data_IF_945790001516
#
_entry.id   IF_945790001516
#
_cell.length_a   1.000
_cell.length_b   1.000
_cell.length_c   1.000
_cell.angle_alpha   90.00
_cell.angle_beta   90.00
_cell.angle_gamma   90.00
#
_symmetry.space_group_name_H-M   'P 1'
#
loop_
_entity.id
_entity.type
_entity.pdbx_description
1 polymer ?
#
# COMPACT_ATOMS: atom_id res chain seq x y z
N UNK A 1 -16.55 -14.60 -4.01
CA UNK A 1 -14.96 -13.95 -4.53
C UNK A 1 -15.17 -12.95 -4.86
N UNK A 2 -14.53 -11.46 -5.05
CA UNK A 2 -14.08 -10.54 -5.64
C UNK A 2 -13.13 -10.27 -5.75
N UNK A 3 -12.70 -9.89 -7.10
CA UNK A 3 -11.41 -9.83 -7.76
C UNK A 3 -11.08 -8.40 -7.52
N UNK A 4 -10.02 -7.49 -7.58
CA UNK A 4 -9.67 -6.29 -7.68
C UNK A 4 -7.92 -6.66 -8.83
N UNK A 5 -7.28 -5.23 -8.58
CA UNK A 5 -6.25 -4.49 -9.02
C UNK A 5 -5.86 -3.12 -7.82
N UNK A 6 -4.45 -3.15 -7.61
CA UNK A 6 -4.58 -1.68 -6.97
C UNK A 6 -4.20 0.00 -7.81
N UNK A 7 -4.68 0.52 -7.47
CA UNK A 7 -4.42 2.39 -7.71
C UNK A 7 -4.78 2.70 -8.81
N UNK A 8 -4.64 2.19 -10.05
CA UNK A 8 -4.66 2.76 -10.99
C UNK A 8 -5.15 2.15 -12.40
N UNK A 9 -6.53 2.54 -12.91
CA UNK A 9 -6.62 2.01 -14.10
C UNK A 9 -5.89 2.51 -15.45
N UNK A 10 -5.50 2.04 -16.44
CA UNK A 10 -4.58 2.48 -17.39
C UNK A 10 -5.17 2.41 -18.90
N UNK A 11 -5.97 1.94 -18.17
CA UNK A 11 -7.60 2.32 -19.49
C UNK A 11 -7.98 3.43 -19.37
N UNK A 12 -8.41 3.88 -18.47
CA UNK A 12 -8.99 5.54 -18.61
C UNK A 12 -7.86 6.06 -18.79
N UNK A 13 -8.46 7.50 -19.41
CA UNK A 13 -7.51 8.57 -19.59
C UNK A 13 -7.46 9.80 -18.08
N UNK A 14 -7.59 8.71 -17.25
CA UNK A 14 -7.24 10.08 -15.77
C UNK A 14 -6.83 9.47 -14.66
N UNK A 15 -6.31 9.99 -13.58
CA UNK A 15 -6.01 9.78 -13.13
C UNK A 15 -6.07 10.04 -11.27
N UNK A 16 -7.19 9.27 -10.63
CA UNK A 16 -7.41 9.36 -8.78
C UNK A 16 -5.84 10.15 -8.22
N UNK A 17 -5.07 10.23 -8.38
CA UNK A 17 -3.38 10.50 -7.60
C UNK A 17 -3.08 11.92 -7.98
N UNK A 18 -3.69 12.87 -8.58
CA UNK A 18 -2.92 14.20 -9.09
C UNK A 18 -2.85 14.51 -7.83
N UNK A 19 -1.07 15.17 -7.86
CA UNK A 19 -0.72 16.11 -7.07
C UNK A 19 0.04 17.01 -7.17
N UNK A 20 0.72 17.61 -7.03
CA UNK A 20 1.64 19.10 -6.71
C UNK A 20 2.67 18.92 -6.13
N UNK A 21 3.60 19.79 -6.71
CA UNK A 21 5.19 20.11 -4.95
C UNK A 21 4.41 20.53 -4.23
N UNK A 22 5.18 20.35 -2.85
CA UNK A 22 5.00 21.05 -1.55
C UNK A 22 5.04 22.27 -1.49
N UNK A 23 6.27 22.71 -2.24
CA UNK A 23 6.28 24.49 -2.49
C UNK A 23 5.55 24.81 -3.28
N UNK A 24 4.35 24.46 -3.61
CA UNK A 24 3.14 25.02 -4.28
C UNK A 24 2.20 24.94 -3.82
N UNK A 25 1.95 24.43 -2.96
CA UNK A 25 0.59 24.20 -2.10
C UNK A 25 -0.37 25.43 -2.03
N UNK A 26 -1.65 25.72 -2.09
CA UNK A 26 -2.36 26.77 -1.72
C UNK A 26 -3.79 25.73 -1.74
N UNK A 27 -4.56 26.32 -1.28
CA UNK A 27 -6.26 25.91 -0.83
C UNK A 27 -6.73 25.73 -2.64
N UNK A 28 -6.78 26.01 -3.56
CA UNK A 28 -7.48 26.43 -4.57
C UNK A 28 -6.61 24.75 -5.29
N UNK A 29 -5.22 24.49 -5.15
CA UNK A 29 -4.61 23.60 -6.19
C UNK A 29 -5.46 22.46 -5.01
N UNK A 30 -5.58 22.42 -3.47
CA UNK A 30 -5.86 21.29 -2.98
C UNK A 30 -7.44 20.84 -3.78
N UNK A 31 -8.26 21.94 -3.91
CA UNK A 31 -9.68 21.71 -4.28
C UNK A 31 -9.71 20.88 -5.74
N UNK A 32 -9.04 22.11 -6.23
CA UNK A 32 -8.44 21.07 -8.12
C UNK A 32 -8.37 19.84 -8.05
N UNK A 33 -7.38 19.49 -7.45
CA UNK A 33 -6.80 18.26 -7.27
C UNK A 33 -7.34 17.15 -6.65
N UNK A 34 -8.19 16.97 -5.92
CA UNK A 34 -9.36 16.40 -4.77
C UNK A 34 -10.23 16.53 -5.54
N UNK A 35 -11.11 16.95 -6.38
CA UNK A 35 -11.99 17.07 -7.17
C UNK A 35 -12.16 15.75 -8.39
N UNK A 36 -10.66 16.25 -9.05
CA UNK A 36 -10.55 15.51 -9.84
C UNK A 36 -10.43 13.90 -9.52
N UNK A 37 -9.14 13.60 -8.66
CA UNK A 37 -8.97 12.62 -8.28
C UNK A 37 -10.80 11.68 -7.95
N UNK A 38 -11.44 12.33 -6.95
CA UNK A 38 -12.97 11.62 -6.71
C UNK A 38 -13.43 11.29 -8.21
N UNK A 39 -13.20 12.58 -9.18
CA UNK A 39 -14.10 12.40 -10.66
C UNK A 39 -13.81 11.09 -10.97
N UNK A 40 -12.17 11.26 -11.04
CA UNK A 40 -11.40 9.95 -11.37
C UNK A 40 -12.19 8.58 -10.79
N UNK A 41 -11.72 8.62 -9.33
CA UNK A 41 -12.04 7.53 -8.94
C UNK A 41 -13.85 6.78 -9.05
N UNK A 42 -14.63 7.62 -9.37
CA UNK A 42 -15.70 7.51 -9.11
C UNK A 42 -16.31 6.80 -11.12
N UNK A 43 -15.08 7.22 -11.77
CA UNK A 43 -15.04 6.53 -13.50
C UNK A 43 -14.11 5.04 -13.41
N UNK A 44 -13.73 5.02 -12.16
CA UNK A 44 -12.28 3.44 -12.09
C UNK A 44 -13.57 2.54 -11.55
N UNK A 45 -14.26 3.00 -10.37
CA UNK A 45 -15.99 2.16 -10.26
C UNK A 45 -16.66 1.95 -10.97
N UNK A 46 -17.07 3.05 -11.98
CA UNK A 46 -18.30 2.45 -12.67
C UNK A 46 -17.58 1.45 -13.52
N UNK A 47 -16.23 1.56 -14.08
CA UNK A 47 -15.54 0.60 -15.24
C UNK A 47 -15.10 -0.45 -14.60
N UNK A 48 -14.94 -0.73 -13.24
CA UNK A 48 -14.51 -2.04 -12.57
C UNK A 48 -16.06 -2.82 -12.28
N UNK A 49 -17.26 -2.48 -11.87
CA UNK A 49 -18.53 -2.33 -12.22
C UNK A 49 -18.84 -2.84 -13.34
N UNK A 50 -18.96 -2.59 -14.55
CA UNK A 50 -19.17 -2.90 -16.37
C UNK A 50 -18.49 -4.41 -16.35
N UNK A 51 -16.86 -4.45 -15.64
CA UNK A 51 -15.97 -5.53 -16.41
C UNK A 51 -16.37 -7.01 -15.00
N UNK A 52 -17.29 -6.14 -14.02
CA UNK A 52 -16.94 -7.43 -12.84
C UNK A 52 -16.15 -7.62 -11.71
N UNK A 53 -15.54 -6.52 -11.74
CA UNK A 53 -13.90 -6.35 -10.75
C UNK A 53 -14.96 -5.73 -9.14
N UNK A 54 -15.24 -6.40 -8.54
CA UNK A 54 -15.31 -6.28 -7.24
C UNK A 54 -15.05 -5.76 -6.35
N UNK A 55 -13.73 -5.76 -6.20
CA UNK A 55 -12.68 -5.10 -5.42
C UNK A 55 -11.85 -3.99 -5.67
N UNK A 56 -11.45 -2.73 -5.09
CA UNK A 56 -10.43 -1.93 -5.93
C UNK A 56 -9.40 -1.50 -4.29
N UNK A 57 -8.44 -1.88 -4.67
CA UNK A 57 -7.26 -0.61 -3.90
C UNK A 57 -7.06 0.36 -4.43
N UNK A 58 -7.53 1.84 -3.46
CA UNK A 58 -7.40 2.79 -3.85
C UNK A 58 -6.08 3.15 -3.37
N UNK A 59 -5.69 4.26 -4.06
CA UNK A 59 -4.24 4.83 -3.82
C UNK A 59 -4.69 5.98 -2.86
N UNK A 60 -2.97 6.35 -2.25
CA UNK A 60 -3.31 7.15 -0.90
C UNK A 60 -3.37 8.30 -1.54
N UNK A 61 -2.99 8.48 -2.94
CA UNK A 61 -2.88 9.91 -3.26
C UNK A 61 -4.32 10.84 -3.22
N UNK A 62 -5.59 10.79 -3.33
CA UNK A 62 -7.04 10.77 -3.25
C UNK A 62 -7.14 12.39 -2.93
N UNK A 63 -6.43 12.60 -1.30
CA UNK A 63 -5.93 14.21 -0.84
C UNK A 63 -4.57 14.66 -1.03
N UNK A 64 -4.19 15.71 -1.69
CA UNK A 64 -2.65 15.60 -1.49
C UNK A 64 -2.17 16.21 -0.25
N UNK A 65 -1.35 15.65 0.24
CA UNK A 65 -0.56 16.00 1.62
C UNK A 65 -1.39 15.65 2.37
N UNK A 66 -2.79 14.90 2.32
CA UNK A 66 -3.74 14.27 3.48
C UNK A 66 -3.66 14.42 4.87
N UNK A 67 -2.59 13.50 5.18
CA UNK A 67 -1.75 13.08 6.58
C UNK A 67 -0.30 14.26 6.73
N UNK A 68 -0.51 15.65 5.79
CA UNK A 68 1.11 16.10 6.05
C UNK A 68 0.05 17.65 6.92
N UNK A 69 1.06 18.12 8.03
CA UNK A 69 0.62 19.29 8.60
C UNK A 69 0.56 20.63 7.27
N UNK A 70 0.77 20.56 6.64
CA UNK A 70 1.10 21.92 5.58
C UNK A 70 -0.31 21.94 5.59
N UNK A 71 -1.34 20.84 5.08
CA UNK A 71 -2.91 20.51 4.65
C UNK A 71 -3.69 21.32 5.78
N UNK A 72 -3.92 22.80 6.12
CA UNK A 72 -4.74 23.09 6.90
C UNK A 72 -6.07 23.16 6.35
N UNK A 73 -6.48 22.85 4.91
CA UNK A 73 -7.84 23.29 3.83
C UNK A 73 -8.84 22.02 4.68
N UNK A 74 -9.93 22.60 4.87
CA UNK A 74 -10.76 21.72 5.66
C UNK A 74 -11.50 21.10 4.52
N UNK A 75 -10.90 19.71 3.87
CA UNK A 75 -11.04 19.06 2.52
C UNK A 75 -12.07 18.36 2.96
N UNK A 76 -12.11 17.57 4.19
CA UNK A 76 -13.05 16.60 4.84
C UNK A 76 -14.46 17.18 4.64
N UNK A 77 -14.86 18.27 5.08
CA UNK A 77 -16.44 19.44 5.10
C UNK A 77 -16.55 19.85 3.35
N UNK A 78 -15.32 19.85 2.93
CA UNK A 78 -15.35 20.45 1.65
C UNK A 78 -15.64 19.28 0.44
N UNK A 79 -15.79 18.04 0.83
CA UNK A 79 -15.65 16.97 -0.06
C UNK A 79 -16.45 16.08 0.37
N UNK A 80 -17.36 16.52 1.81
CA UNK A 80 -18.14 15.44 2.38
C UNK A 80 -19.57 14.49 1.39
N UNK A 81 -20.35 15.66 0.66
CA UNK A 81 -20.82 14.88 -0.50
C UNK A 81 -20.32 14.13 -1.64
N UNK A 82 -19.43 14.17 -2.18
CA UNK A 82 -18.69 13.39 -2.73
C UNK A 82 -17.60 12.21 -2.38
N UNK A 83 -17.47 12.22 -1.34
CA UNK A 83 -16.85 11.30 -1.01
C UNK A 83 -18.05 9.76 -0.11
N UNK A 84 -19.04 10.73 0.49
CA UNK A 84 -20.47 10.02 0.51
C UNK A 84 -21.21 9.33 -0.79
N UNK A 85 -20.97 10.01 -1.69
CA UNK A 85 -21.95 9.64 -3.42
C UNK A 85 -21.29 8.48 -3.54
N UNK A 86 -19.46 8.45 -3.95
CA UNK A 86 -18.67 7.40 -3.66
C UNK A 86 -19.02 6.05 -2.88
N UNK A 87 -19.27 6.38 -1.35
CA UNK A 87 -19.30 5.44 -0.83
C UNK A 87 -20.40 4.94 -0.91
N UNK A 88 -21.86 5.19 -1.02
CA UNK A 88 -23.30 5.19 -1.66
C UNK A 88 -23.15 4.00 -2.69
N UNK A 89 -22.31 4.42 -3.76
CA UNK A 89 -21.82 3.86 -5.12
C UNK A 89 -21.27 2.12 -4.77
N UNK A 90 -19.89 2.27 -4.16
CA UNK A 90 -19.33 1.13 -3.36
C UNK A 90 -20.78 -0.10 -2.49
N UNK A 91 -21.44 0.82 -1.68
CA UNK A 91 -21.98 -0.61 -1.24
C UNK A 91 -23.48 -0.71 -1.63
N UNK A 92 -24.02 0.20 -2.55
CA UNK A 92 -25.38 -0.33 -3.54
C UNK A 92 -24.61 -1.32 -4.66
N UNK A 93 -23.72 -1.66 -4.62
CA UNK A 93 -23.01 -2.65 -5.73
C UNK A 93 -22.05 -3.53 -5.17
N UNK A 94 -22.20 -3.77 -3.86
CA UNK A 94 -21.41 -4.71 -2.78
C UNK A 94 -19.83 -4.69 -3.96
N UNK A 95 -19.17 -3.45 -3.88
CA UNK A 95 -18.03 -3.78 -3.87
C UNK A 95 -17.04 -3.30 -2.50
N UNK A 96 -15.80 -3.72 -2.20
CA UNK A 96 -15.12 -4.30 -1.34
C UNK A 96 -14.11 -2.98 -1.41
N UNK A 97 -13.55 -2.30 -0.69
CA UNK A 97 -12.14 -1.29 -1.26
C UNK A 97 -11.38 -1.24 -0.06
N UNK A 98 -10.15 -0.94 -0.47
CA UNK A 98 -8.71 -1.20 0.26
C UNK A 98 -7.89 -0.02 0.42
N UNK A 99 -7.21 0.48 1.37
CA UNK A 99 -6.19 1.20 0.93
C UNK A 99 -4.80 0.31 1.51
N UNK A 100 -3.39 0.68 0.62
CA UNK A 100 -2.27 0.14 1.24
C UNK A 100 -1.38 1.51 1.46
N UNK A 101 -0.99 1.76 2.25
CA UNK A 101 0.11 3.10 2.50
C UNK A 101 1.41 2.64 2.25
N UNK A 102 1.88 3.75 1.46
CA UNK A 102 3.32 3.39 1.08
C UNK A 102 4.26 2.72 2.11
N UNK A 103 5.06 1.58 1.95
CA UNK A 103 6.11 1.12 2.58
C UNK A 103 7.26 1.87 3.67
N UNK A 104 6.34 3.61 3.40
CA UNK A 104 7.29 3.97 4.58
C UNK A 104 6.16 4.09 6.03
N UNK A 105 5.58 3.39 5.71
CA UNK A 105 4.08 3.27 6.94
C UNK A 105 4.39 2.21 8.03
N UNK A 106 4.96 2.66 8.68
CA UNK A 106 5.64 1.23 9.61
C UNK A 106 5.32 1.83 11.45
N UNK A 107 4.71 0.96 11.95
CA UNK A 107 4.46 1.12 13.48
C UNK A 107 5.07 0.38 14.48
N UNK A 108 6.70 -0.19 13.91
CA UNK A 108 7.62 -0.70 14.66
C UNK A 108 8.83 0.38 14.56
N UNK A 109 8.90 1.64 14.00
CA UNK A 109 10.48 1.93 14.51
C UNK A 109 10.26 2.64 15.17
N UNK A 110 11.89 2.46 15.66
CA UNK A 110 12.43 3.04 16.75
C UNK A 110 12.37 4.31 16.84
N UNK A 111 12.01 4.85 15.88
CA UNK A 111 12.05 6.61 15.57
C UNK A 111 10.75 6.65 15.92
N UNK A 112 10.53 7.87 16.88
CA UNK A 112 8.90 7.82 17.04
C UNK A 112 8.45 8.92 16.11
N UNK A 113 9.18 9.29 15.92
CA UNK A 113 8.72 10.83 14.31
C UNK A 113 8.35 10.07 13.38
N UNK A 114 8.84 8.67 13.30
CA UNK A 114 8.56 7.61 11.90
C UNK A 114 7.51 7.33 12.36
N UNK A 115 6.93 6.75 13.46
CA UNK A 115 6.13 6.02 14.52
C UNK A 115 4.95 6.72 13.77
N UNK A 116 4.93 8.54 14.38
CA UNK A 116 3.73 9.43 14.55
C UNK A 116 3.32 9.71 13.32
N UNK A 117 4.10 10.26 12.02
CA UNK A 117 3.74 10.36 10.88
C UNK A 117 3.15 8.99 10.15
N UNK A 118 3.69 7.95 10.98
CA UNK A 118 2.59 6.29 9.82
C UNK A 118 1.47 6.64 10.76
N UNK A 119 1.10 7.16 11.98
CA UNK A 119 -0.31 7.27 12.52
C UNK A 119 -1.26 7.99 11.79
N UNK A 120 -0.77 9.17 11.84
CA UNK A 120 -0.82 10.21 10.98
C UNK A 120 -1.58 9.57 9.26
N UNK A 121 -0.43 9.16 8.82
CA UNK A 121 -0.96 8.25 7.38
C UNK A 121 -2.42 7.65 7.76
N UNK A 122 -2.33 6.25 8.23
CA UNK A 122 -3.45 5.90 8.82
C UNK A 122 -4.43 6.32 9.24
N UNK A 123 -4.87 7.84 10.01
CA UNK A 123 -5.84 8.10 10.16
C UNK A 123 -6.36 8.74 8.84
N UNK A 124 -5.62 9.46 8.60
CA UNK A 124 -5.84 10.08 7.18
C UNK A 124 -6.77 9.09 6.18
N UNK A 125 -5.88 8.08 6.00
CA UNK A 125 -6.66 7.09 4.54
C UNK A 125 -8.25 6.52 5.56
N UNK A 126 -8.30 6.36 6.94
CA UNK A 126 -9.09 5.63 7.68
C UNK A 126 -10.35 6.88 7.36
N UNK A 127 -10.21 7.94 7.95
CA UNK A 127 -10.90 9.41 7.72
C UNK A 127 -11.47 9.00 6.27
N UNK A 128 -10.78 8.78 5.45
CA UNK A 128 -11.04 8.61 3.69
C UNK A 128 -12.34 7.96 3.60
N UNK A 129 -12.15 6.41 4.33
CA UNK A 129 -13.24 5.55 4.23
C UNK A 129 -14.38 6.01 5.29
N UNK A 130 -14.02 6.57 6.36
CA UNK A 130 -15.54 6.74 7.21
C UNK A 130 -16.20 8.14 6.81
N UNK A 131 -15.46 9.12 5.80
CA UNK A 131 -16.77 9.75 5.08
C UNK A 131 -16.93 9.19 3.63
N UNK A 132 -16.51 8.12 3.30
CA UNK A 132 -17.51 7.21 2.13
C UNK A 132 -18.52 6.17 3.09
N UNK A 133 -18.31 6.08 4.26
CA UNK A 133 -19.85 5.35 5.26
C UNK A 133 -19.64 4.22 5.24
N UNK A 134 -18.35 3.83 5.19
CA UNK A 134 -17.84 2.40 4.66
C UNK A 134 -17.26 1.60 5.98
N UNK A 135 -18.37 0.03 6.17
CA UNK A 135 -17.84 -0.43 7.39
C UNK A 135 -16.58 -0.83 7.52
N UNK A 136 -16.19 -1.32 8.54
CA UNK A 136 -14.53 -2.51 8.87
C UNK A 136 -14.52 -3.14 7.91
N UNK A 137 -15.34 -3.09 7.09
CA UNK A 137 -14.60 -4.18 6.14
C UNK A 137 -13.66 -3.90 4.97
N UNK A 138 -13.79 -2.61 4.90
CA UNK A 138 -12.83 -1.47 3.90
C UNK A 138 -11.33 -1.39 4.81
N UNK A 139 -10.52 -2.26 4.24
CA UNK A 139 -9.41 -2.46 5.35
C UNK A 139 -8.29 -1.48 5.03
N UNK A 140 -7.48 -0.98 5.70
CA UNK A 140 -6.00 -0.22 5.61
C UNK A 140 -4.87 -1.46 5.83
N UNK A 141 -4.55 -1.93 4.70
CA UNK A 141 -3.24 -2.62 5.08
C UNK A 141 -1.59 -2.49 4.99
N UNK A 142 -1.14 -3.14 5.84
CA UNK A 142 0.11 -2.44 6.16
C UNK A 142 1.24 -3.60 6.31
N UNK A 143 2.67 -3.65 5.78
CA UNK A 143 3.23 -4.81 6.41
C UNK A 143 4.11 -4.68 7.87
N UNK A 144 4.82 -5.47 8.16
CA UNK A 144 5.19 -5.73 9.95
C UNK A 144 5.99 -4.15 9.88
N UNK A 145 6.66 -4.45 8.64
CA UNK A 145 8.23 -3.08 8.88
C UNK A 145 9.30 -3.62 8.77
N UNK A 146 10.11 -2.93 9.61
CA UNK A 146 11.71 -3.26 9.25
C UNK A 146 11.76 -3.57 10.60
N UNK A 147 13.12 -4.77 10.67
CA UNK A 147 13.72 -5.40 11.19
C UNK A 147 14.69 -4.95 12.52
N UNK A 148 15.49 -3.78 12.34
CA UNK A 148 16.05 -2.48 12.94
C UNK A 148 17.17 -3.47 13.85
N UNK A 149 17.57 -4.55 13.25
CA UNK A 149 18.82 -5.22 13.77
C UNK A 149 18.40 -6.24 14.97
N UNK A 150 17.13 -6.45 15.40
CA UNK A 150 16.63 -7.34 15.92
C UNK A 150 14.72 -7.52 16.19
N UNK A 151 14.69 -8.74 14.98
CA UNK A 151 13.05 -8.85 14.86
C UNK A 151 12.13 -8.94 16.13
N UNK A 152 12.83 -9.21 16.75
CA UNK A 152 12.03 -9.63 18.47
C UNK A 152 11.10 -8.23 19.00
N UNK A 153 12.15 -7.31 19.27
CA UNK A 153 12.25 -6.26 19.70
C UNK A 153 10.95 -5.06 18.75
N UNK A 154 11.58 -5.27 17.25
CA UNK A 154 10.77 -4.78 16.39
C UNK A 154 9.34 -4.98 16.52
N UNK A 155 8.95 -6.96 16.72
CA UNK A 155 7.71 -7.14 16.85
C UNK A 155 6.67 -6.44 18.25
N UNK A 156 7.77 -6.58 19.30
CA UNK A 156 7.30 -6.18 20.22
C UNK A 156 6.63 -4.70 20.29
N UNK A 157 7.76 -3.32 19.52
CA UNK A 157 7.54 -1.88 19.36
C UNK A 157 6.21 -1.81 18.38
N UNK A 158 6.04 -2.83 17.87
CA UNK A 158 4.69 -2.99 16.48
C UNK A 158 3.26 -3.16 17.48
N UNK A 159 3.51 -4.35 18.27
CA UNK A 159 2.57 -4.06 19.63
C UNK A 159 2.34 -3.65 20.75
N UNK A 160 3.49 -2.80 20.93
CA UNK A 160 3.47 -1.50 21.97
C UNK A 160 2.52 -0.13 21.20
N UNK A 161 2.55 -0.07 20.03
CA UNK A 161 2.59 1.06 19.68
C UNK A 161 0.56 0.43 18.61
N UNK A 162 0.51 -0.56 18.38
CA UNK A 162 -0.94 -0.73 18.10
C UNK A 162 -1.77 -0.61 19.41
N UNK A 163 -1.37 -0.91 20.45
CA UNK A 163 -2.34 -0.94 21.78
C UNK A 163 -2.23 0.42 22.19
N UNK A 164 -0.99 1.30 22.33
CA UNK A 164 -1.13 2.60 22.90
C UNK A 164 -1.30 3.73 22.06
N UNK A 165 -0.89 3.60 20.91
CA UNK A 165 -0.79 4.68 20.04
C UNK A 165 -2.07 4.67 18.64
N UNK A 166 -2.49 3.59 18.36
CA UNK A 166 -3.34 3.95 17.52
C UNK A 166 -5.25 3.90 17.89
N UNK A 167 -5.74 4.85 17.14
CA UNK A 167 -6.98 4.76 17.57
C UNK A 167 -7.83 3.91 17.33
N UNK A 168 -8.59 3.97 17.90
CA UNK A 168 -9.38 2.36 17.61
C UNK A 168 -10.46 2.17 15.99
N UNK A 169 -10.83 3.19 15.54
CA UNK A 169 -10.92 3.61 14.30
C UNK A 169 -10.07 3.11 13.06
N UNK A 170 -8.93 2.94 13.19
CA UNK A 170 -7.63 2.68 12.41
C UNK A 170 -7.77 1.38 13.12
N UNK A 171 -7.55 0.66 14.21
CA UNK A 171 -6.90 -0.60 14.50
C UNK A 171 -8.19 -1.85 13.66
N UNK A 172 -9.90 -1.14 14.00
CA UNK A 172 -10.60 -1.92 13.25
C UNK A 172 -11.30 -1.90 11.88
N UNK A 173 -9.74 -1.11 11.04
CA UNK A 173 -9.54 -1.42 9.99
C UNK A 173 -8.24 -2.24 9.34
N UNK A 174 -7.62 -2.00 10.37
CA UNK A 174 -6.04 -2.48 10.05
C UNK A 174 -5.95 -3.94 9.86
N UNK A 175 -4.61 -4.50 8.60
CA UNK A 175 -4.44 -5.15 8.18
C UNK A 175 -3.26 -5.80 8.21
N UNK A 176 -2.32 -7.07 8.93
CA UNK A 176 -1.15 -6.74 8.47
C UNK A 176 -0.98 -7.72 7.15
N UNK A 177 -0.04 -7.33 6.27
CA UNK A 177 0.61 -8.79 5.08
C UNK A 177 1.74 -9.18 5.74
N UNK A 178 1.86 -11.04 5.46
CA UNK A 178 3.08 -11.51 4.84
C UNK A 178 3.91 -10.60 4.19
N UNK A 179 5.68 -10.45 4.20
CA UNK A 179 6.26 -10.23 3.22
C UNK A 179 7.05 -10.79 2.64
N UNK A 180 8.26 -10.73 1.96
CA UNK A 180 8.90 -11.55 0.88
C UNK A 180 10.58 -11.82 1.57
N UNK A 181 10.54 -11.15 2.99
CA UNK A 181 12.17 -11.02 3.29
C UNK A 181 12.62 -10.90 5.26
N UNK A 182 11.47 -10.21 5.45
CA UNK A 182 11.24 -10.50 7.01
C UNK A 182 10.48 -10.92 7.42
N UNK A 183 9.49 -10.40 7.37
CA UNK A 183 8.33 -11.51 8.52
C UNK A 183 7.32 -11.97 7.55
N UNK A 184 7.11 -13.53 7.35
CA UNK A 184 6.60 -14.40 7.24
C UNK A 184 5.12 -14.20 7.63
N UNK A 185 4.67 -15.23 7.38
CA UNK A 185 3.01 -15.74 7.73
C UNK A 185 3.23 -15.91 9.02
N UNK A 186 4.18 -16.73 9.79
CA UNK A 186 4.29 -16.94 11.44
C UNK A 186 4.84 -16.11 11.87
N UNK A 187 5.48 -14.98 11.95
CA UNK A 187 5.65 -13.77 12.48
C UNK A 187 4.41 -13.40 12.32
N UNK A 188 3.92 -12.96 11.39
CA UNK A 188 2.40 -11.86 11.52
C UNK A 188 1.25 -12.90 12.37
N UNK A 189 1.31 -13.88 12.13
CA UNK A 189 0.59 -14.83 13.22
C UNK A 189 0.68 -14.18 15.01
N UNK A 190 1.74 -14.15 15.07
CA UNK A 190 2.49 -13.83 16.18
C UNK A 190 1.77 -12.45 16.78
N UNK A 191 1.99 -11.58 15.38
CA UNK A 191 1.07 -10.38 15.75
C UNK A 191 -0.65 -10.17 15.80
N UNK A 192 -0.81 -11.33 14.76
CA UNK A 192 -2.46 -11.31 15.27
C UNK A 192 -2.21 -12.03 16.95
N UNK A 193 -2.09 -13.20 17.50
CA UNK A 193 -1.65 -13.73 18.61
C UNK A 193 -2.18 -12.67 19.95
N UNK A 194 -1.08 -10.97 19.80
CA UNK A 194 -0.69 -10.27 20.89
C UNK A 194 -2.42 -9.43 20.44
N UNK A 195 -2.71 -9.03 19.39
CA UNK A 195 -3.31 -7.85 18.86
C UNK A 195 -4.63 -8.02 18.23
N UNK A 196 -4.90 -9.17 17.89
CA UNK A 196 -6.66 -9.46 16.97
C UNK A 196 -6.46 -8.71 15.86
N UNK A 197 -5.36 -8.28 15.09
CA UNK A 197 -5.51 -7.74 13.99
C UNK A 197 -5.23 -9.37 12.77
N UNK A 198 -6.17 -8.51 11.80
CA UNK A 198 -6.01 -10.18 10.45
C UNK A 198 -4.80 -10.10 9.75
N UNK A 199 -4.54 -11.34 9.70
CA UNK A 199 -3.60 -11.04 8.33
C UNK A 199 -4.11 -11.46 6.76
N UNK A 200 -3.62 -10.45 6.40
CA UNK A 200 -4.01 -10.20 4.74
C UNK A 200 -2.75 -11.05 4.15
N UNK A 201 -2.99 -12.00 3.52
CA UNK A 201 -2.05 -13.29 3.03
C UNK A 201 -1.84 -12.65 1.29
N UNK A 202 -0.19 -12.74 1.24
CA UNK A 202 0.18 -12.60 -0.32
C UNK A 202 1.11 -13.81 -0.51
N UNK A 203 0.29 -14.46 -1.27
CA UNK A 203 0.89 -15.84 -2.08
C UNK A 203 1.96 -15.75 -2.18
N UNK A 204 2.96 -14.64 -3.06
CA UNK A 204 3.52 -14.34 -3.49
C UNK A 204 5.32 -14.38 -2.61
N UNK A 205 4.46 -13.56 -1.90
CA UNK A 205 5.45 -13.23 -0.69
C UNK A 205 5.85 -14.50 0.27
N UNK A 206 4.69 -15.26 0.18
CA UNK A 206 4.81 -16.79 1.02
C UNK A 206 5.49 -17.56 0.42
N UNK A 207 5.41 -17.63 -1.16
CA UNK A 207 6.55 -18.25 -1.74
C UNK A 207 7.54 -17.80 -1.63
N UNK A 208 8.20 -16.80 -1.30
CA UNK A 208 9.53 -15.98 -1.34
C UNK A 208 10.23 -16.28 0.22
N UNK A 209 9.04 -16.02 0.89
CA UNK A 209 9.65 -16.42 2.93
C UNK A 209 8.66 -16.83 3.49
N UNK A 210 8.80 -18.43 3.68
CA UNK A 210 7.76 -19.19 4.59
C UNK A 210 8.89 -20.31 5.81
N UNK A 211 7.97 -21.07 6.25
CA UNK A 211 9.14 -22.30 7.55
C UNK A 211 8.47 -22.95 7.02
N UNK A 212 7.83 -23.68 5.53
CA UNK A 212 7.74 -24.74 5.00
C UNK A 212 6.51 -25.09 5.09
N UNK A 213 5.48 -23.99 5.84
CA UNK A 213 3.76 -24.73 5.33
C UNK A 213 3.52 -24.37 3.77
N UNK A 214 2.57 -25.32 3.39
CA UNK A 214 2.09 -25.69 2.47
C UNK A 214 0.93 -24.37 2.00
N UNK A 215 1.06 -23.97 0.68
CA UNK A 215 0.01 -23.24 0.53
C UNK A 215 -1.03 -23.18 1.36
N UNK A 216 -2.14 -24.64 0.51
CA UNK A 216 -3.18 -24.31 1.39
C UNK A 216 -3.57 -24.38 3.03
N UNK A 217 -2.27 -24.89 3.80
CA UNK A 217 -2.17 -24.58 4.76
C UNK A 217 -2.13 -23.13 5.52
N UNK A 218 -1.10 -23.10 4.73
CA UNK A 218 -0.89 -20.97 5.02
C UNK A 218 -2.27 -20.51 5.00
N UNK A 219 -2.94 -20.80 3.65
CA UNK A 219 -4.08 -19.85 3.25
C UNK A 219 -5.13 -19.91 4.64
N UNK A 220 -5.44 -21.31 4.94
CA UNK A 220 -6.27 -21.50 5.96
C UNK A 220 -6.13 -21.02 7.10
N UNK A 221 -4.73 -20.83 7.94
CA UNK A 221 -3.82 -20.19 9.16
C UNK A 221 -4.31 -18.21 8.66
N UNK A 222 -4.11 -17.80 8.14
CA UNK A 222 -4.67 -16.76 7.29
C UNK A 222 -6.01 -16.40 7.61
N UNK A 223 -6.63 -17.39 7.09
CA UNK A 223 -7.93 -17.33 6.97
C UNK A 223 -8.62 -17.33 8.68
N UNK A 224 -8.42 -18.23 9.45
CA UNK A 224 -8.77 -17.84 10.61
C UNK A 224 -8.65 -16.86 11.44
N UNK A 225 -7.84 -15.82 11.07
CA UNK A 225 -7.66 -14.78 11.91
C UNK A 225 -8.80 -13.48 11.26
N UNK A 226 -9.63 -13.82 10.66
CA UNK A 226 -10.47 -12.96 10.01
C UNK A 226 -11.71 -13.30 10.94
N UNK A 227 -12.59 -12.04 11.33
CA UNK A 227 -14.19 -12.68 11.59
C UNK A 227 -14.77 -12.15 10.92
N UNK A 228 -15.95 -13.36 10.62
CA UNK A 228 -16.65 -12.62 9.30
C UNK A 228 -17.44 -11.52 9.18
N UNK A 229 -18.26 -11.25 10.48
CA UNK A 229 -19.17 -10.37 10.92
C UNK A 229 -18.57 -8.67 11.10
N UNK A 230 -17.17 -8.56 11.24
CA UNK A 230 -16.14 -7.53 11.54
C UNK A 230 -15.48 -6.92 10.32
N UNK A 231 -14.58 -8.01 9.85
CA UNK A 231 -13.68 -7.81 8.74
C UNK A 231 -13.94 -8.33 7.41
N UNK A 232 -15.45 -9.07 7.37
CA UNK A 232 -15.28 -9.62 6.04
C UNK A 232 -15.05 -11.33 5.37
N UNK A 233 -14.50 -11.70 4.51
CA UNK A 233 -14.13 -12.74 4.23
C UNK A 233 -12.41 -12.19 4.30
N UNK A 234 -11.44 -13.43 4.33
CA UNK A 234 -9.77 -13.09 3.89
C UNK A 234 -9.92 -12.38 2.42
N UNK A 235 -8.96 -11.22 2.76
CA UNK A 235 -8.53 -10.36 1.89
C UNK A 235 -6.72 -11.25 1.45
N UNK A 236 -7.03 -11.18 0.20
CA UNK A 236 -5.23 -11.81 0.09
C UNK A 236 -4.58 -11.08 -1.36
N UNK A 237 -3.63 -10.60 -1.65
CA UNK A 237 -2.76 -10.16 -2.57
C UNK A 237 -2.44 -11.74 -3.27
N UNK A 238 -2.55 -11.71 -4.93
CA UNK A 238 -2.20 -12.54 -5.84
C UNK A 238 -1.04 -12.37 -6.41
N UNK A 239 0.44 -12.57 -7.18
CA UNK A 239 1.23 -12.60 -8.24
C UNK A 239 1.49 -13.59 -8.40
N UNK A 240 2.52 -13.82 -9.34
CA UNK A 240 3.50 -14.88 -9.15
C UNK A 240 5.13 -14.54 -9.70
N UNK A 241 6.19 -15.06 -9.76
CA UNK A 241 7.02 -14.81 -10.49
C UNK A 241 7.60 -14.50 -11.85
N UNK A 242 7.83 -13.23 -12.19
CA UNK A 242 8.36 -13.19 -13.27
C UNK A 242 9.20 -13.94 -13.50
N UNK A 243 9.49 -14.40 -15.06
CA UNK A 243 10.02 -15.32 -15.67
C UNK A 243 11.40 -14.97 -15.86
N UNK A 244 12.63 -15.83 -15.53
CA UNK A 244 14.13 -14.79 -15.50
C UNK A 244 14.46 -13.66 -14.96
N UNK A 245 13.50 -13.24 -13.79
CA UNK A 245 13.92 -12.39 -13.40
C UNK A 245 14.30 -13.27 -11.71
N UNK A 246 15.35 -12.06 -11.09
CA UNK A 246 15.59 -12.15 -10.04
C UNK A 246 14.23 -12.42 -8.97
N UNK A 247 14.36 -13.19 -7.58
CA UNK A 247 13.32 -14.19 -6.72
C UNK A 247 12.40 -12.45 -6.00
N UNK A 248 11.02 -12.37 -5.99
CA UNK A 248 10.32 -11.51 -5.74
C UNK A 248 10.17 -10.51 -6.29
N UNK A 249 9.85 -10.89 -7.69
CA UNK A 249 10.04 -9.85 -9.27
C UNK A 249 8.01 -10.15 -9.75
N UNK A 250 7.39 -9.55 -9.39
CA UNK A 250 5.65 -9.68 -9.66
C UNK A 250 5.93 -9.75 -11.05
N UNK A 251 5.18 -10.56 -11.85
CA UNK A 251 5.11 -10.88 -13.54
C UNK A 251 4.11 -9.70 -13.90
N UNK A 252 5.00 -9.45 -14.90
CA UNK A 252 4.10 -8.15 -16.18
C UNK A 252 2.45 -8.50 -16.33
N UNK A 253 2.14 -9.97 -16.74
CA UNK A 253 1.01 -9.86 -17.05
C UNK A 253 0.35 -11.26 -15.83
N UNK A 254 -0.74 -11.44 -15.57
CA UNK A 254 -1.42 -13.05 -15.05
C UNK A 254 -0.87 -14.07 -16.66
N UNK A 255 -0.38 -14.58 -15.89
CA UNK A 255 0.18 -16.40 -16.11
C UNK A 255 -1.42 -17.39 -15.83
N UNK A 256 -2.33 -17.82 -16.62
CA UNK A 256 -3.43 -18.09 -16.64
C UNK A 256 -2.89 -19.95 -15.66
N UNK A 257 -1.95 -20.33 -16.17
CA UNK A 257 -1.95 -21.60 -16.17
C UNK A 257 -1.25 -21.79 -14.14
N UNK A 258 -0.64 -20.82 -13.72
CA UNK A 258 0.12 -20.64 -12.26
C UNK A 258 -1.36 -19.98 -11.31
N UNK A 259 -2.29 -19.37 -12.28
CA UNK A 259 -3.12 -18.99 -11.80
C UNK A 259 -4.60 -19.89 -11.42
N UNK A 260 -4.93 -20.69 -12.31
CA UNK A 260 -5.46 -21.86 -12.23
C UNK A 260 -5.09 -22.89 -11.13
N UNK A 261 -3.59 -23.24 -11.19
CA UNK A 261 -2.71 -23.82 -10.03
C UNK A 261 -3.14 -23.70 -8.81
N UNK A 262 -3.14 -22.14 -8.36
CA UNK A 262 -2.94 -21.44 -7.31
C UNK A 262 -4.56 -21.42 -6.71
N UNK A 263 -5.74 -21.43 -7.84
CA UNK A 263 -7.31 -21.67 -7.36
C UNK A 263 -7.85 -23.18 -6.99
N UNK A 264 -6.59 -24.39 -7.10
CA UNK A 264 -6.57 -25.27 -6.63
C UNK A 264 -6.07 -25.16 -5.23
N UNK A 265 -5.02 -24.89 -4.67
CA UNK A 265 -4.24 -25.01 -3.35
C UNK A 265 -5.37 -23.82 -2.38
N UNK A 266 -6.15 -23.14 -3.10
CA UNK A 266 -7.27 -22.10 -2.25
C UNK A 266 -8.71 -23.15 -2.25
N UNK A 267 -8.62 -24.32 -2.35
CA UNK A 267 -9.77 -24.70 -2.35
C UNK A 267 -11.49 -24.38 -2.23
N UNK A 268 -11.97 -24.62 -1.30
CA UNK A 268 -12.92 -24.03 -0.91
C UNK A 268 -13.41 -23.01 0.07
N UNK A 269 -11.57 -22.01 0.10
CA UNK A 269 -12.36 -21.16 0.73
C UNK A 269 -12.47 -19.74 -0.16
N UNK A 270 -13.50 -19.22 0.92
CA UNK A 270 -14.12 -17.94 -0.02
C UNK A 270 -13.09 -16.23 0.71
N UNK A 271 -12.37 -15.76 -0.71
CA UNK A 271 -12.19 -14.54 -0.35
C UNK A 271 -11.98 -13.52 -1.50
N UNK A 272 -11.47 -12.81 -0.95
CA UNK A 272 -11.12 -11.81 -1.72
C UNK A 272 -10.25 -11.18 -2.33
N UNK A 273 -9.78 -11.44 -3.22
CA UNK A 273 -8.50 -11.13 -3.87
C UNK A 273 -7.73 -10.05 -4.73
N UNK A 274 -7.05 -9.25 -4.27
CA UNK A 274 -6.10 -8.04 -5.38
C UNK A 274 -5.13 -8.90 -5.99
N UNK A 275 -4.74 -8.34 -7.18
CA UNK A 275 -3.92 -9.09 -8.14
C UNK A 275 -2.81 -7.76 -8.30
N UNK A 276 -1.81 -8.23 -7.45
CA UNK A 276 -0.34 -7.66 -7.10
C UNK A 276 0.62 -7.53 -8.50
N UNK A 277 -0.63 -7.46 -9.96
CA UNK A 277 0.35 -7.38 -11.52
C UNK A 277 0.61 -6.45 -11.85
N UNK A 278 1.52 -5.83 -12.78
CA UNK A 278 1.66 -4.89 -12.91
C UNK A 278 0.73 -4.20 -14.85
N UNK A 279 0.36 -5.31 -14.99
CA UNK A 279 -0.81 -4.67 -16.45
C UNK A 279 -2.58 -4.76 -15.29
N UNK A 280 -2.31 -4.56 -14.29
CA UNK A 280 -3.50 -3.94 -13.62
C UNK A 280 -4.71 -4.79 -13.96
N UNK A 281 -5.66 -3.74 -14.58
CA UNK A 281 -6.82 -4.16 -14.80
C UNK A 281 -7.13 -5.13 -16.15
N UNK A 282 -5.99 -5.04 -16.85
CA UNK A 282 -6.18 -5.97 -17.78
C UNK A 282 -6.01 -7.81 -17.14
N UNK A 283 -5.06 -8.01 -16.23
CA UNK A 283 -4.59 -8.86 -15.76
C UNK A 283 -6.11 -9.38 -14.78
N UNK A 284 -6.89 -8.45 -14.58
CA UNK A 284 -7.93 -9.12 -13.35
C UNK A 284 -9.09 -8.78 -14.19
N UNK A 285 -9.24 -8.82 -15.60
CA UNK A 285 -10.12 -8.91 -16.47
C UNK A 285 -9.48 -11.05 -16.85
N UNK A 286 -8.92 -10.72 -17.05
CA UNK A 286 -8.52 -12.19 -17.59
C UNK A 286 -8.36 -13.10 -16.18
N UNK A 287 -8.19 -12.58 -15.38
CA UNK A 287 -8.63 -13.72 -13.69
C UNK A 287 -10.60 -14.05 -13.91
N UNK A 288 -11.45 -12.56 -13.56
CA UNK A 288 -12.88 -12.60 -14.07
C UNK A 288 -12.98 -13.88 -15.06
N UNK A 289 -12.11 -13.76 -15.90
CA UNK A 289 -12.47 -14.45 -17.26
C UNK A 289 -12.25 -16.07 -16.89
N UNK A 290 -11.16 -16.05 -16.39
CA UNK A 290 -11.03 -17.86 -15.91
C UNK A 290 -11.73 -17.76 -15.12
N UNK A 291 -12.04 -17.51 -14.07
CA UNK A 291 -13.55 -17.76 -12.60
C UNK A 291 -14.62 -17.88 -12.96
N UNK A 292 -15.14 -17.47 -14.56
CA UNK A 292 -16.26 -17.29 -15.03
C UNK A 292 -16.71 -18.84 -15.85
N UNK A 293 -15.43 -19.29 -16.44
CA UNK A 293 -15.16 -20.77 -16.90
C UNK A 293 -15.27 -21.79 -15.84
N UNK A 294 -14.72 -21.61 -14.65
CA UNK A 294 -14.18 -22.47 -13.49
C UNK A 294 -16.17 -22.17 -12.96
N UNK A 295 -16.63 -21.13 -13.47
CA UNK A 295 -18.43 -20.97 -12.63
C UNK A 295 -17.50 -20.79 -10.76
N UNK A 296 -16.96 -20.13 -10.55
CA UNK A 296 -16.70 -19.82 -9.38
C UNK A 296 -17.08 -18.09 -9.04
N UNK A 297 -17.38 -17.59 -10.30
CA UNK A 297 -17.98 -16.38 -10.13
C UNK A 297 -19.31 -16.22 -11.11
N UNK A 298 -20.18 -15.21 -11.09
CA UNK A 298 -21.38 -15.00 -11.46
C UNK A 298 -20.70 -14.93 -13.50
N UNK A 299 -21.60 -15.55 -14.39
CA UNK A 299 -21.77 -15.34 -15.52
C UNK A 299 -21.43 -13.91 -16.17
N UNK A 300 -20.90 -13.45 -17.41
CA UNK A 300 -21.30 -12.20 -17.85
C UNK A 300 -22.66 -11.83 -18.35
N UNK A 301 -22.77 -10.74 -18.11
CA UNK A 301 -23.97 -9.87 -18.23
C UNK A 301 -24.06 -10.45 -19.88
N UNK A 302 -25.68 -10.83 -20.69
CA UNK A 302 -25.72 -11.15 -21.98
C UNK A 302 -25.38 -9.70 -22.67
N UNK A 303 -24.28 -10.04 -23.81
CA UNK A 303 -24.05 -8.64 -24.96
C UNK A 303 -22.82 -8.18 -24.17
N UNK A 304 -21.83 -9.01 -23.02
CA UNK A 304 -20.93 -8.41 -22.59
C UNK A 304 -19.17 -8.88 -23.32
N UNK A 305 -18.84 -7.90 -23.56
CA UNK A 305 -17.36 -7.73 -24.48
C UNK A 305 -16.62 -7.47 -23.19
N UNK A 306 -15.51 -8.81 -23.19
CA UNK A 306 -14.05 -7.94 -22.57
C UNK A 306 -13.44 -6.83 -23.49
N UNK A 307 -12.80 -6.25 -22.77
CA UNK A 307 -11.78 -5.07 -23.53
C UNK A 307 -10.72 -5.55 -24.07
N UNK A 308 -10.07 -4.95 -25.19
CA UNK A 308 -9.35 -5.51 -25.97
C UNK A 308 -8.08 -4.83 -25.51
N UNK A 309 -7.12 -5.54 -24.68
CA UNK A 309 -6.09 -4.46 -24.20
C UNK A 309 -4.84 -4.77 -25.44
N UNK A 310 -4.04 -3.40 -25.13
CA UNK A 310 -2.72 -3.17 -26.30
C UNK A 310 -1.76 -4.39 -25.52
N UNK A 311 -1.46 -5.20 -26.16
CA UNK A 311 0.32 -5.69 -25.46
C UNK A 311 1.04 -5.13 -24.96
N UNK A 312 1.21 -5.80 -23.94
CA UNK A 312 2.60 -4.60 -23.22
C UNK A 312 3.55 -4.86 -24.19
N UNK A 313 4.69 -3.94 -24.66
CA UNK A 313 5.66 -4.37 -25.50
C UNK A 313 6.62 -5.23 -24.26
N UNK A 314 6.67 -6.73 -25.35
CA UNK A 314 7.87 -7.60 -24.84
C UNK A 314 9.04 -6.90 -24.69
N UNK A 315 9.43 -7.13 -23.06
CA UNK A 315 10.95 -6.89 -22.55
C UNK A 315 11.70 -8.10 -23.46
N UNK A 316 11.41 -8.71 -24.11
CA UNK A 316 11.87 -9.58 -24.94
C UNK A 316 12.25 -9.93 -26.27
N UNK A 317 12.96 -9.55 -26.95
CA UNK A 317 13.12 -9.88 -28.68
C UNK A 317 12.52 -11.22 -29.06
N UNK A 318 12.32 -11.33 -29.72
CA UNK A 318 11.78 -12.93 -30.75
C UNK A 318 12.78 -13.87 -30.26
N UNK A 319 13.88 -13.71 -30.22
CA UNK A 319 15.04 -14.75 -29.77
C UNK A 319 15.04 -14.98 -28.21
N UNK A 320 13.94 -13.76 -27.53
CA UNK A 320 13.99 -14.55 -26.14
C UNK A 320 15.00 -13.69 -25.54
N UNK A 321 15.98 -12.67 -25.71
CA UNK A 321 16.48 -11.91 -24.88
C UNK A 321 15.95 -10.81 -24.68
N UNK A 322 16.44 -10.33 -23.25
CA UNK A 322 15.55 -8.97 -22.51
C UNK A 322 15.62 -7.55 -23.50
N UNK A 323 14.95 -6.71 -24.19
CA UNK A 323 15.04 -5.77 -24.28
C UNK A 323 15.40 -5.02 -23.40
N UNK A 324 16.48 -4.36 -23.14
CA UNK A 324 17.05 -3.60 -22.00
C UNK A 324 16.55 -1.85 -22.63
N UNK A 325 14.76 -1.31 -22.22
CA UNK A 325 15.18 -0.31 -22.59
C UNK A 325 15.84 0.84 -21.95
N UNK A 326 16.82 1.28 -22.61
CA UNK A 326 17.93 2.14 -22.84
C UNK A 326 17.24 3.48 -21.80
N UNK A 327 17.82 2.96 -20.45
CA UNK A 327 17.89 3.81 -19.07
C UNK A 327 18.00 5.38 -19.59
N UNK A 328 16.68 6.73 -20.13
CA UNK A 328 17.22 7.45 -20.13
C UNK A 328 18.46 7.98 -18.92
N UNK A 329 19.41 8.69 -19.51
CA UNK A 329 20.46 9.23 -19.35
C UNK A 329 19.93 10.09 -17.51
N UNK A 330 20.12 9.74 -16.60
CA UNK A 330 19.63 10.73 -15.64
C UNK A 330 20.58 11.78 -15.62
N UNK A 331 20.25 12.78 -15.78
CA UNK A 331 20.70 14.27 -15.87
C UNK A 331 21.77 14.08 -14.82
N UNK A 332 22.98 14.22 -14.68
CA UNK A 332 23.82 14.25 -13.18
C UNK A 332 23.70 15.58 -12.89
N UNK A 333 23.09 16.13 -11.59
CA UNK A 333 22.87 17.32 -11.03
C UNK A 333 24.14 18.06 -11.44
N UNK A 334 24.16 19.12 -12.10
CA UNK A 334 24.84 20.51 -12.41
C UNK A 334 25.87 20.41 -11.03
N UNK A 335 27.31 20.17 -11.06
CA UNK A 335 28.14 20.73 -10.21
C UNK A 335 27.97 22.01 -9.57
N UNK A 336 26.97 22.47 -8.34
CA UNK A 336 27.75 24.25 -8.47
C UNK A 336 29.01 24.48 -8.70
N UNK A 337 28.78 25.29 -9.40
CA UNK A 337 30.21 26.58 -9.93
C UNK A 337 30.79 26.96 -8.68
N UNK A 338 31.81 26.30 -9.42
CA UNK A 338 33.21 26.86 -7.75
C UNK A 338 33.14 27.78 -7.49
N UNK A 339 33.07 28.57 -6.21
CA UNK A 339 33.20 30.02 -5.99
C UNK A 339 34.86 30.10 -5.62
N UNK A 340 35.20 31.06 -6.28
CA UNK A 340 36.07 31.67 -6.27
C UNK A 340 36.73 31.78 -5.08
N UNK A 341 38.20 30.91 -4.69
CA UNK A 341 38.93 31.39 -3.96
C UNK A 341 39.16 32.30 -2.73
N UNK A 342 38.73 32.88 -1.90
CA UNK A 342 38.86 34.02 -0.76
C UNK A 342 40.36 33.45 -0.16
N UNK A 343 41.32 34.55 -0.03
CA UNK A 343 43.05 33.64 0.34
C UNK A 343 42.59 34.20 1.78
N UNK A 344 43.27 33.35 2.96
CA UNK A 344 43.12 32.36 4.35
C UNK A 344 43.22 33.78 4.78
N UNK A 345 42.48 34.05 6.23
CA UNK A 345 42.36 35.32 7.21
C UNK A 345 43.49 34.83 8.00
N UNK A 346 44.78 35.51 8.31
CA UNK A 346 45.45 34.84 9.47
C UNK A 346 44.69 34.61 11.07
N UNK A 347 45.21 33.28 11.85
CA UNK A 347 44.54 32.83 13.15
C UNK A 347 44.88 33.57 14.39
N UNK A 348 44.11 34.17 14.85
CA UNK A 348 44.88 35.13 16.24
C UNK A 348 45.49 33.99 17.29
N UNK A 349 46.56 34.31 17.67
CA UNK A 349 47.07 32.97 19.02
C UNK A 349 46.66 33.05 20.25
N UNK A 350 46.47 32.28 20.88
CA UNK A 350 45.84 31.85 22.38
C UNK A 350 46.73 33.26 23.43
N UNK A 351 45.50 33.32 23.74
CA UNK A 351 46.02 33.99 25.41
C UNK A 351 45.91 33.00 26.38
N UNK A 352 47.04 33.11 26.88
CA UNK A 352 47.49 32.68 28.34
C UNK A 352 46.51 33.06 29.61
N UNK A 353 46.05 31.53 30.12
CA UNK A 353 45.58 31.82 31.12
C UNK A 353 45.97 32.34 32.35
N UNK A 354 45.34 32.85 33.00
CA UNK A 354 45.72 33.47 34.68
C UNK A 354 45.41 32.54 35.42
N UNK A 355 46.21 32.35 36.37
CA UNK A 355 46.00 31.38 37.62
C UNK A 355 44.75 32.02 38.40
N UNK A 356 43.95 31.15 38.52
CA UNK A 356 42.80 31.31 39.85
C UNK A 356 43.60 30.61 41.05
N UNK A 357 43.60 31.71 42.64
CA UNK A 357 43.68 31.06 43.56
C UNK A 357 42.32 30.55 44.23
N UNK A 358 42.35 29.48 45.52
CA UNK A 358 41.42 29.03 45.88
C UNK A 358 40.98 30.05 46.78
N UNK A 359 39.81 29.51 46.72
CA UNK A 359 38.68 30.24 48.29
C UNK A 359 38.82 30.03 49.19
N UNK A 360 39.26 30.77 50.42
CA UNK A 360 38.87 29.85 51.96
C UNK A 360 38.11 29.33 52.33
N UNK A 361 37.73 28.81 53.00
CA UNK A 361 37.28 27.90 53.82
C UNK A 361 36.47 29.29 55.26
N UNK A 362 34.99 29.63 55.44
CA UNK A 362 34.63 29.28 56.97
C UNK A 362 33.72 28.67 57.66
N UNK A 363 34.04 27.87 58.64
CA UNK A 363 33.35 27.29 59.44
C UNK A 363 32.50 28.23 60.21
N UNK A 364 31.06 27.66 60.46
CA UNK A 364 30.07 27.90 61.14
C UNK A 364 29.01 27.19 60.78
#
# INVERSE_FOLDING_TARGET
MKIGYPCVNETLECSAARTFRLASYTPERVVEAVAANLACLQQILEWNLAHGLLFFRMGSGIVPFGSHEINTFPWQTQFKSEFRAIGDFIKAHNMRVSFHPDQFVVLNSPDPGIVQRSIDELIYQGSLLDLMELDSTAKLQIHAGGAYGDKGSALARWVETFHTMLPEEVKVRLVVENDDRLYSLRECLSLHDETGVPILFDNFHHECLNYGEPMHEALRLAAATWHPTRDGVLMMDYSSQSLGERKGKHTDSLVPELFRGFLTDLGDLDVDMMLEIKDKEASAVKAIGILRELNLVPAAPAGYEPPVFAPRPSLTDAEGNQIVAAKKPRKKPAKPASATEAAPAASPKPRRAAKATPPSDPTL
#
